data_IF_485284102162
#
_entry.id   IF_485284102162
#
_cell.length_a   1.000
_cell.length_b   1.000
_cell.length_c   1.000
_cell.angle_alpha   90.00
_cell.angle_beta   90.00
_cell.angle_gamma   90.00
#
_symmetry.space_group_name_H-M   'P 1'
#
loop_
_entity.id
_entity.type
_entity.pdbx_description
1 polymer ?
#
# COMPACT_ATOMS: atom_id res chain seq x y z
N UNK A 1 3.05 8.96 10.50
CA UNK A 1 4.69 8.99 10.62
C UNK A 1 5.80 9.41 9.82
N UNK A 2 7.19 9.14 9.95
CA UNK A 2 8.22 9.67 8.62
C UNK A 2 8.27 8.70 7.98
N UNK A 3 7.92 7.58 8.13
CA UNK A 3 8.10 6.14 6.57
C UNK A 3 7.06 6.35 5.69
N UNK A 4 5.67 6.84 6.95
CA UNK A 4 4.38 7.12 5.76
C UNK A 4 4.42 8.47 4.78
N UNK A 5 5.03 9.57 5.30
CA UNK A 5 5.23 10.62 4.68
C UNK A 5 6.45 10.24 3.26
N UNK A 6 7.48 9.41 3.31
CA UNK A 6 8.35 8.68 2.68
C UNK A 6 7.35 8.11 1.00
N UNK A 7 6.83 7.21 1.98
CA UNK A 7 6.10 6.24 0.35
C UNK A 7 4.96 7.70 -0.18
N UNK A 8 4.42 8.14 0.61
CA UNK A 8 3.39 9.54 -0.03
C UNK A 8 3.80 10.18 -0.99
N UNK A 9 5.39 10.97 -0.52
CA UNK A 9 6.11 11.60 -1.72
C UNK A 9 6.35 10.92 -2.75
N UNK A 10 7.21 9.41 -2.65
CA UNK A 10 7.39 8.91 -3.46
C UNK A 10 6.06 8.50 -4.52
N UNK A 11 4.85 8.60 -3.81
CA UNK A 11 3.80 7.82 -4.70
C UNK A 11 3.72 9.54 -5.47
N UNK A 12 3.61 10.95 -4.67
CA UNK A 12 2.96 11.91 -5.10
C UNK A 12 4.57 12.52 -6.68
N UNK A 13 5.05 11.87 -6.29
CA UNK A 13 6.37 12.36 -7.41
C UNK A 13 6.24 11.14 -8.61
N UNK A 14 5.86 9.80 -8.48
CA UNK A 14 5.84 9.12 -9.48
C UNK A 14 4.64 9.46 -10.14
N UNK A 15 3.11 9.99 -9.70
CA UNK A 15 2.19 10.57 -10.08
C UNK A 15 2.38 11.61 -11.49
N UNK A 16 3.10 12.76 -10.45
CA UNK A 16 3.78 14.00 -11.18
C UNK A 16 4.08 13.36 -12.25
N UNK A 17 5.48 12.63 -12.42
CA UNK A 17 6.37 11.86 -13.55
C UNK A 17 5.63 11.64 -14.90
N UNK A 18 4.58 11.04 -14.26
CA UNK A 18 3.54 10.77 -15.37
C UNK A 18 2.48 11.31 -15.94
N UNK A 19 2.40 12.55 -15.60
CA UNK A 19 1.86 13.40 -15.91
C UNK A 19 0.02 13.58 -15.25
N UNK A 20 -0.10 12.95 -14.64
CA UNK A 20 -1.36 13.43 -14.00
C UNK A 20 -0.75 14.76 -12.96
N UNK A 21 -1.73 15.10 -12.87
CA UNK A 21 -2.14 16.21 -12.37
C UNK A 21 -2.99 16.07 -10.55
N UNK A 22 -2.24 16.56 -9.28
CA UNK A 22 -2.80 15.82 -8.35
C UNK A 22 -3.27 16.88 -7.16
N UNK A 23 -4.24 16.80 -6.33
CA UNK A 23 -4.47 17.36 -5.21
C UNK A 23 -4.15 16.96 -4.34
N UNK A 24 -3.94 17.68 -2.69
CA UNK A 24 -3.72 17.55 -0.89
C UNK A 24 -4.87 17.66 -0.53
N UNK A 25 -5.80 17.47 0.36
CA UNK A 25 -6.17 17.99 1.22
C UNK A 25 -5.52 18.46 2.27
N UNK A 26 -4.47 18.35 2.32
CA UNK A 26 -3.32 19.35 3.18
C UNK A 26 -3.86 18.84 4.85
N UNK A 27 -3.79 20.34 5.80
CA UNK A 27 -4.36 19.66 6.74
C UNK A 27 -5.58 19.84 7.03
N UNK A 28 -6.41 19.76 6.21
CA UNK A 28 -7.65 19.36 6.71
C UNK A 28 -7.95 17.56 6.04
N UNK A 29 -7.15 17.12 5.52
CA UNK A 29 -7.10 15.38 5.61
C UNK A 29 -7.18 15.07 6.97
N UNK A 30 -8.25 14.22 7.14
CA UNK A 30 -8.72 13.13 8.26
C UNK A 30 -8.35 11.56 7.98
N UNK A 31 -8.32 10.85 8.77
CA UNK A 31 -7.87 9.19 8.94
C UNK A 31 -9.25 8.89 7.79
N UNK A 32 -8.96 7.48 7.16
CA UNK A 32 -10.58 7.10 6.84
C UNK A 32 -11.27 6.03 7.38
N UNK A 33 -10.61 5.93 8.96
CA UNK A 33 -11.29 5.83 10.06
C UNK A 33 -11.42 4.13 9.99
N UNK A 34 -11.15 3.42 9.27
CA UNK A 34 -10.91 1.85 8.90
C UNK A 34 -10.23 1.41 10.06
N UNK A 35 -9.14 1.91 11.32
CA UNK A 35 -8.91 1.24 12.48
C UNK A 35 -9.96 1.30 13.86
N UNK A 36 -10.37 2.51 13.43
CA UNK A 36 -11.81 2.80 14.11
C UNK A 36 -12.55 1.69 14.20
N UNK A 37 -12.81 1.78 12.99
CA UNK A 37 -14.35 0.57 12.67
C UNK A 37 -14.04 -0.79 12.95
N UNK A 38 -12.22 -1.11 12.70
CA UNK A 38 -11.71 -2.24 12.85
C UNK A 38 -12.11 -3.04 14.75
N UNK A 39 -11.82 -1.67 14.87
CA UNK A 39 -11.54 -2.08 16.78
C UNK A 39 -12.58 -1.65 17.36
N UNK A 40 -13.89 -1.82 16.61
CA UNK A 40 -15.60 -1.65 17.41
C UNK A 40 -15.80 -0.48 17.86
N UNK A 41 -14.64 0.98 17.71
CA UNK A 41 -15.18 2.37 17.95
C UNK A 41 -16.18 3.16 17.19
N UNK A 42 -17.25 2.61 17.06
CA UNK A 42 -18.44 2.98 16.15
C UNK A 42 -18.68 4.36 15.75
N UNK A 43 -18.57 4.68 17.18
CA UNK A 43 -18.72 6.55 17.07
C UNK A 43 -17.82 7.60 16.71
N UNK A 44 -16.39 7.24 16.90
CA UNK A 44 -15.25 7.28 16.16
C UNK A 44 -15.05 7.58 14.51
N UNK A 45 -15.77 6.29 14.23
CA UNK A 45 -15.29 6.06 12.63
C UNK A 45 -16.74 6.76 12.00
N UNK A 46 -18.19 6.80 12.70
CA UNK A 46 -18.94 7.75 12.46
C UNK A 46 -18.51 9.23 11.90
N UNK A 47 -18.11 9.62 13.08
CA UNK A 47 -17.77 10.84 12.92
C UNK A 47 -16.36 11.27 11.87
N UNK A 48 -15.62 10.40 11.91
CA UNK A 48 -14.35 10.66 10.51
C UNK A 48 -15.27 10.27 9.37
N UNK A 49 -16.39 9.80 9.03
CA UNK A 49 -17.16 9.36 7.80
C UNK A 49 -17.66 10.21 7.61
N UNK A 50 -18.46 11.10 8.52
CA UNK A 50 -19.02 12.29 8.35
C UNK A 50 -18.52 13.69 7.89
N UNK A 51 -17.42 13.75 8.73
CA UNK A 51 -16.35 14.52 8.39
C UNK A 51 -15.38 14.74 7.11
N UNK A 52 -14.88 13.11 6.48
CA UNK A 52 -14.49 13.51 5.32
C UNK A 52 -15.89 13.76 4.22
N UNK A 53 -16.66 12.89 4.47
CA UNK A 53 -18.23 13.51 3.48
C UNK A 53 -17.97 14.98 3.13
N UNK A 54 -18.38 15.61 4.26
CA UNK A 54 -18.34 17.13 4.21
C UNK A 54 -17.25 18.01 3.30
N UNK A 55 -15.52 16.88 3.67
CA UNK A 55 -14.92 17.77 2.49
C UNK A 55 -14.68 17.44 1.41
N UNK A 56 -15.31 16.49 1.31
CA UNK A 56 -15.01 15.57 -0.30
C UNK A 56 -16.14 16.46 -1.13
N UNK A 57 -17.40 16.52 -0.72
CA UNK A 57 -18.50 16.99 -0.75
C UNK A 57 -18.01 18.73 -1.42
N UNK A 58 -17.31 19.21 -0.24
CA UNK A 58 -17.29 20.95 -0.67
C UNK A 58 -16.10 21.37 -1.82
N UNK A 59 -15.36 20.29 -1.95
CA UNK A 59 -14.26 20.25 -2.93
C UNK A 59 -14.59 19.40 -4.08
N UNK A 60 -15.81 18.93 -4.09
CA UNK A 60 -16.32 18.42 -5.14
C UNK A 60 -15.66 17.00 -6.02
N UNK A 61 -14.92 16.53 -4.95
CA UNK A 61 -13.67 15.30 -5.28
C UNK A 61 -14.45 13.97 -6.11
N UNK A 62 -14.10 14.03 -7.13
CA UNK A 62 -14.52 12.94 -8.54
C UNK A 62 -13.86 11.82 -8.38
N UNK A 63 -12.37 11.95 -7.63
CA UNK A 63 -11.57 10.72 -7.87
C UNK A 63 -10.64 10.79 -7.14
N UNK A 64 -10.39 9.41 -6.15
CA UNK A 64 -9.28 9.94 -4.98
C UNK A 64 -8.73 8.37 -4.90
N UNK A 65 -7.52 8.62 -4.99
CA UNK A 65 -6.12 7.57 -5.20
C UNK A 65 -5.42 7.17 -3.68
N UNK A 66 -5.81 5.88 -3.02
CA UNK A 66 -5.17 5.98 -1.80
C UNK A 66 -3.76 5.16 -1.98
N UNK A 67 -3.45 5.96 -1.29
CA UNK A 67 -1.69 4.86 -0.92
C UNK A 67 -2.14 3.87 -0.06
N UNK A 68 -3.04 3.93 1.22
CA UNK A 68 -2.90 2.81 1.91
C UNK A 68 -4.12 1.56 1.64
N UNK A 69 -4.17 0.22 1.64
CA UNK A 69 -5.65 -0.60 1.33
C UNK A 69 -6.44 -0.76 2.23
N UNK A 70 -6.15 -0.15 3.60
CA UNK A 70 -6.80 0.32 4.34
C UNK A 70 -8.01 1.22 4.38
N UNK A 71 -7.37 2.11 3.73
CA UNK A 71 -8.28 3.60 3.11
C UNK A 71 -8.93 3.35 2.00
N UNK A 72 -8.54 2.28 1.05
CA UNK A 72 -8.91 2.22 -0.32
C UNK A 72 -10.03 0.78 0.17
N UNK A 73 -10.06 0.13 0.88
CA UNK A 73 -11.39 -0.64 1.83
C UNK A 73 -12.07 -0.01 2.53
N UNK A 74 -12.32 1.26 3.70
CA UNK A 74 -12.79 1.87 3.93
C UNK A 74 -13.91 2.82 2.71
N UNK A 75 -13.13 3.79 1.94
CA UNK A 75 -13.86 4.38 1.36
C UNK A 75 -14.77 3.44 -0.04
N UNK A 76 -14.09 2.18 0.35
CA UNK A 76 -14.95 1.73 -1.11
C UNK A 76 -16.09 0.72 -0.66
N UNK A 77 -16.05 0.57 0.62
CA UNK A 77 -16.52 -1.18 0.66
C UNK A 77 -17.27 -0.37 2.50
N UNK A 78 -16.89 0.73 2.90
CA UNK A 78 -17.91 0.54 4.47
C UNK A 78 -18.66 2.80 4.31
N UNK A 79 -17.85 3.19 3.28
CA UNK A 79 -18.58 5.04 2.92
C UNK A 79 -19.53 4.78 2.07
N UNK A 80 -20.59 5.21 2.12
CA UNK A 80 -21.48 5.15 1.13
C UNK A 80 -21.07 6.17 -0.37
N UNK A 81 -21.27 5.83 -1.28
CA UNK A 81 -20.56 6.59 -2.99
C UNK A 81 -20.87 8.04 -2.40
N UNK A 82 -19.27 8.72 -2.96
CA UNK A 82 -19.16 9.66 -3.02
C UNK A 82 -17.76 9.84 -4.01
N UNK A 83 -16.93 9.02 -4.53
CA UNK A 83 -16.38 9.72 -5.51
C UNK A 83 -15.70 8.55 -6.18
N UNK A 84 -15.11 7.75 -7.25
CA UNK A 84 -14.22 6.77 -7.76
C UNK A 84 -12.87 6.70 -6.65
N UNK A 85 -12.86 5.56 -6.12
CA UNK A 85 -11.99 5.50 -5.29
C UNK A 85 -11.10 4.32 -6.09
N UNK A 86 -10.23 4.93 -6.29
CA UNK A 86 -8.95 3.82 -6.54
C UNK A 86 -7.82 3.55 -5.66
N UNK A 87 -6.93 2.16 -5.76
CA UNK A 87 -5.80 1.41 -5.25
C UNK A 87 -4.23 2.16 -5.83
N UNK A 88 -3.37 2.64 -5.35
CA UNK A 88 -2.65 3.56 -6.20
C UNK A 88 -2.11 2.26 -6.98
N UNK A 89 -1.69 0.95 -6.44
CA UNK A 89 -1.18 0.12 -7.59
C UNK A 89 -2.09 -0.67 -8.77
N UNK A 90 -3.21 0.07 -8.56
CA UNK A 90 -4.30 0.00 -9.98
C UNK A 90 -3.61 1.13 -10.69
N UNK A 91 -3.50 2.19 -10.36
CA UNK A 91 -3.29 3.32 -11.07
C UNK A 91 -1.90 3.08 -12.07
N UNK A 92 -1.18 3.18 -10.99
CA UNK A 92 0.30 2.72 -11.75
C UNK A 92 0.41 1.59 -12.28
N UNK A 93 -0.24 0.68 -12.17
CA UNK A 93 -0.55 -0.69 -13.80
C UNK A 93 -1.18 0.17 -14.92
N UNK A 94 -1.94 0.90 -14.57
CA UNK A 94 -2.67 1.80 -15.78
C UNK A 94 -2.13 2.42 -16.41
N UNK A 95 -1.52 3.22 -15.83
CA UNK A 95 -0.19 4.36 -16.14
C UNK A 95 1.11 3.31 -17.31
N UNK A 96 1.57 2.31 -16.32
CA UNK A 96 2.64 1.73 -17.11
C UNK A 96 1.86 1.20 -18.60
N UNK A 97 0.82 0.30 -18.63
CA UNK A 97 0.33 0.34 -19.80
C UNK A 97 -0.02 1.04 -20.74
N UNK A 98 -0.40 2.48 -20.36
CA UNK A 98 -0.65 3.55 -21.08
C UNK A 98 0.78 4.14 -21.76
N UNK A 99 1.67 3.46 -21.38
CA UNK A 99 3.28 3.73 -21.86
C UNK A 99 3.72 5.14 -21.00
N UNK A 100 2.96 5.55 -20.25
CA UNK A 100 3.21 6.81 -19.20
C UNK A 100 3.92 6.93 -18.29
N UNK A 101 4.59 5.05 -17.83
CA UNK A 101 5.33 4.53 -16.87
C UNK A 101 6.04 3.77 -18.02
N UNK A 102 7.09 4.11 -18.36
CA UNK A 102 7.96 3.29 -19.44
C UNK A 102 9.06 2.82 -18.71
N UNK A 103 8.51 1.78 -16.93
CA UNK A 103 9.57 1.57 -16.27
C UNK A 103 10.49 0.14 -16.80
N UNK A 104 11.72 0.42 -16.51
CA UNK A 104 12.48 -1.30 -16.90
C UNK A 104 13.42 -0.62 -16.10
N UNK A 105 14.49 -1.91 -15.80
CA UNK A 105 15.91 -2.38 -15.63
C UNK A 105 16.18 -2.04 -13.74
N UNK A 106 15.27 -2.47 -13.05
CA UNK A 106 15.73 -2.60 -11.95
C UNK A 106 17.10 -3.55 -11.57
N UNK A 107 18.14 -3.30 -10.67
CA UNK A 107 19.66 -3.45 -10.72
C UNK A 107 19.40 -4.23 -9.05
N UNK A 108 18.55 -3.91 -8.42
CA UNK A 108 18.53 -4.43 -7.01
C UNK A 108 18.53 -5.94 -6.62
N UNK A 109 18.57 -6.64 -7.10
CA UNK A 109 18.42 -8.01 -7.06
C UNK A 109 17.40 -8.58 -6.90
N UNK A 110 16.84 -9.71 -6.15
CA UNK A 110 15.59 -10.55 -6.56
C UNK A 110 14.42 -10.16 -5.84
N UNK A 111 13.33 -9.83 -6.41
CA UNK A 111 12.44 -9.49 -5.39
C UNK A 111 11.06 -10.11 -5.33
N UNK A 112 10.61 -9.93 -3.87
CA UNK A 112 9.64 -10.56 -3.45
C UNK A 112 7.76 -9.44 -2.99
N UNK A 113 7.22 -10.46 -3.54
CA UNK A 113 5.91 -9.37 -2.92
C UNK A 113 5.13 -10.43 -1.55
N UNK A 114 4.47 -9.19 -1.18
CA UNK A 114 3.82 -9.24 0.43
C UNK A 114 2.50 -8.65 -0.21
N UNK A 115 1.24 -9.85 -0.27
CA UNK A 115 0.10 -9.03 -0.49
C UNK A 115 -0.30 -8.89 0.31
N UNK A 116 -1.08 -7.38 0.27
CA UNK A 116 -1.84 -6.85 1.53
C UNK A 116 -3.09 -7.57 1.90
N UNK A 117 -3.64 -7.92 3.33
CA UNK A 117 -4.77 -8.32 3.42
C UNK A 117 -6.16 -7.77 3.19
N UNK A 118 -6.06 -6.03 3.11
CA UNK A 118 -7.05 -5.69 2.61
C UNK A 118 -7.26 -5.43 0.96
N UNK A 119 -5.45 -5.64 0.80
CA UNK A 119 -5.95 -5.32 -1.09
C UNK A 119 -6.67 -6.46 -1.86
N UNK A 120 -5.82 -7.70 -1.14
CA UNK A 120 -5.88 -9.17 -2.07
C UNK A 120 -7.47 -9.96 -1.34
N UNK A 121 -7.36 -10.27 -0.13
CA UNK A 121 -8.67 -10.87 0.54
C UNK A 121 -9.83 -10.11 0.45
N UNK A 122 -9.85 -9.12 0.89
CA UNK A 122 -11.01 -8.27 0.75
C UNK A 122 -11.36 -7.01 -0.60
N UNK A 123 -10.44 -7.12 -1.64
CA UNK A 123 -10.80 -6.64 -2.78
C UNK A 123 -10.76 -6.90 -4.14
N UNK A 124 -9.63 -8.03 -4.14
CA UNK A 124 -9.47 -9.30 -5.33
C UNK A 124 -8.16 -8.47 -6.06
N UNK A 125 -7.46 -7.39 -5.45
CA UNK A 125 -6.81 -6.81 -6.67
C UNK A 125 -5.24 -7.57 -5.78
N UNK A 126 -4.80 -8.24 -6.98
CA UNK A 126 -3.82 -9.32 -7.01
C UNK A 126 -2.80 -9.09 -8.33
N UNK A 127 -3.61 -8.76 -9.38
CA UNK A 127 -2.32 -8.66 -10.68
C UNK A 127 -2.20 -7.87 -10.57
N UNK A 128 -2.79 -6.46 -10.49
CA UNK A 128 -2.15 -4.92 -10.53
C UNK A 128 -0.68 -4.60 -10.05
N UNK A 129 -0.53 -5.02 -8.66
CA UNK A 129 0.90 -4.83 -8.25
C UNK A 129 1.99 -5.75 -8.77
N UNK A 130 2.04 -6.92 -8.86
CA UNK A 130 2.53 -8.01 -10.28
C UNK A 130 2.76 -7.49 -11.10
N UNK A 131 1.88 -7.03 -11.81
CA UNK A 131 1.99 -6.25 -13.56
C UNK A 131 3.75 -5.07 -12.99
N UNK A 132 3.14 -4.35 -12.06
CA UNK A 132 4.18 -3.20 -11.84
C UNK A 132 5.61 -4.03 -11.90
N UNK A 133 5.50 -4.67 -10.82
CA UNK A 133 6.65 -5.23 -10.29
C UNK A 133 7.03 -6.13 -11.63
N UNK A 134 6.61 -6.91 -12.13
CA UNK A 134 7.02 -7.56 -13.42
C UNK A 134 7.84 -6.60 -14.23
N UNK A 135 6.60 -5.53 -14.78
CA UNK A 135 7.31 -4.23 -15.41
C UNK A 135 8.62 -3.92 -15.37
N UNK A 136 9.15 -3.66 -14.29
CA UNK A 136 9.81 -3.17 -13.92
C UNK A 136 11.36 -4.13 -12.94
N UNK A 137 11.32 -5.31 -13.27
CA UNK A 137 11.92 -6.08 -12.64
C UNK A 137 12.30 -7.34 -12.81
N UNK A 138 11.49 -7.49 -14.10
CA UNK A 138 11.24 -9.11 -15.12
C UNK A 138 10.39 -9.86 -14.46
N UNK A 139 11.25 -10.96 -13.31
CA UNK A 139 10.54 -11.92 -12.81
C UNK A 139 10.50 -11.39 -10.93
N UNK A 140 9.22 -11.73 -10.40
CA UNK A 140 8.92 -11.55 -8.89
C UNK A 140 9.60 -12.81 -8.69
N UNK A 141 9.71 -12.90 -7.33
CA UNK A 141 9.56 -14.28 -6.39
C UNK A 141 8.37 -14.31 -5.84
N UNK A 142 7.49 -15.92 -5.68
CA UNK A 142 6.28 -15.54 -4.74
C UNK A 142 6.40 -16.48 -3.62
N UNK A 143 6.36 -15.83 -2.40
CA UNK A 143 5.82 -16.52 -1.08
C UNK A 143 5.13 -17.85 -1.43
N UNK A 144 5.52 -18.99 -0.68
CA UNK A 144 4.34 -19.77 -0.62
C UNK A 144 3.15 -19.33 -0.55
N UNK A 145 2.40 -19.08 0.46
CA UNK A 145 1.09 -18.32 1.05
C UNK A 145 1.58 -16.98 0.63
N UNK A 146 1.15 -16.88 -0.82
CA UNK A 146 0.73 -15.46 -1.43
C UNK A 146 -1.30 -15.56 -1.87
N UNK A 147 -1.36 -14.60 -2.73
CA UNK A 147 -2.42 -13.96 -3.19
C UNK A 147 -3.57 -14.17 -1.85
N UNK A 148 -4.76 -14.85 -1.73
CA UNK A 148 -5.85 -15.39 -0.84
C UNK A 148 -5.23 -15.73 0.49
N UNK A 149 -4.20 -16.35 0.33
CA UNK A 149 -3.52 -17.41 1.41
C UNK A 149 -2.14 -16.49 2.47
N UNK A 150 -1.70 -15.32 1.73
CA UNK A 150 -0.86 -14.55 2.32
C UNK A 150 -1.03 -14.60 3.86
N UNK A 151 0.34 -14.35 4.49
CA UNK A 151 0.12 -14.27 5.95
C UNK A 151 -0.02 -13.27 6.27
N UNK A 152 -0.50 -12.74 7.60
CA UNK A 152 -0.75 -11.62 8.39
C UNK A 152 0.41 -10.44 8.85
N UNK A 153 0.79 -9.48 8.27
CA UNK A 153 1.61 -8.80 9.31
C UNK A 153 1.22 -8.35 10.24
N UNK A 154 0.13 -8.34 11.13
CA UNK A 154 -0.39 -8.55 12.45
C UNK A 154 -0.39 -6.85 12.71
N UNK A 155 -0.31 -6.03 11.49
CA UNK A 155 -0.07 -4.22 12.03
C UNK A 155 -1.19 -3.53 11.92
N UNK A 156 -2.79 -4.71 11.15
CA UNK A 156 -3.69 -3.78 11.15
C UNK A 156 -5.13 -4.32 12.35
N UNK A 157 -5.96 -4.02 11.78
CA UNK A 157 -7.10 -4.45 12.85
C UNK A 157 -6.65 -3.90 14.41
N UNK A 158 -6.19 -2.77 15.12
CA UNK A 158 -6.21 -2.21 15.97
C UNK A 158 -4.65 -2.85 16.13
N UNK A 159 -3.98 -4.06 16.29
CA UNK A 159 -2.71 -4.65 16.68
C UNK A 159 -1.32 -3.58 16.71
N UNK A 160 -1.26 -2.69 15.95
CA UNK A 160 -0.32 -1.62 15.73
C UNK A 160 -0.05 -0.94 17.49
N UNK A 161 -1.78 -0.48 17.72
CA UNK A 161 -1.47 -0.06 18.88
C UNK A 161 -1.96 -0.76 20.23
N UNK A 162 -2.16 -1.93 20.22
CA UNK A 162 -2.47 -3.06 21.28
C UNK A 162 -0.70 -3.85 21.57
N UNK A 163 -0.11 -3.93 22.40
CA UNK A 163 1.24 -4.75 22.69
C UNK A 163 0.49 -5.92 22.91
N UNK A 164 1.36 -6.71 21.90
CA UNK A 164 1.34 -8.13 21.99
C UNK A 164 2.22 -8.98 22.56
N UNK A 165 1.91 -9.71 23.25
CA UNK A 165 3.00 -10.49 24.22
C UNK A 165 3.76 -11.67 23.24
N UNK A 166 5.06 -11.50 23.11
CA UNK A 166 5.69 -12.19 22.17
C UNK A 166 6.38 -11.19 20.72
N UNK A 167 7.44 -11.84 19.99
CA UNK A 167 7.78 -11.32 18.78
C UNK A 167 7.07 -11.97 17.49
N UNK A 168 6.56 -10.56 17.26
CA UNK A 168 5.71 -10.46 15.71
C UNK A 168 6.22 -11.96 14.92
N UNK A 169 5.07 -13.25 14.83
CA UNK A 169 5.59 -14.33 14.03
C UNK A 169 4.82 -14.05 12.24
N UNK A 170 3.81 -13.54 12.13
CA UNK A 170 3.67 -13.34 10.74
C UNK A 170 4.84 -12.47 9.70
N UNK A 171 4.50 -11.55 10.45
CA UNK A 171 6.47 -10.35 9.24
C UNK A 171 7.55 -11.59 9.51
N UNK A 172 8.09 -11.99 10.80
CA UNK A 172 8.98 -12.66 10.95
C UNK A 172 9.03 -13.89 9.57
N UNK A 173 8.12 -14.85 9.88
CA UNK A 173 7.83 -15.77 8.87
C UNK A 173 7.94 -15.36 7.24
N UNK A 174 7.66 -14.49 6.80
CA UNK A 174 7.81 -13.48 5.35
C UNK A 174 9.05 -13.71 5.10
N UNK A 175 9.49 -12.66 6.40
CA UNK A 175 10.75 -12.47 5.95
C UNK A 175 11.92 -13.57 5.35
N UNK A 176 11.77 -14.12 6.94
CA UNK A 176 12.48 -15.68 6.96
C UNK A 176 11.96 -16.90 5.85
N UNK A 177 11.47 -16.59 5.07
CA UNK A 177 10.91 -17.19 3.44
C UNK A 177 11.59 -16.35 2.38
N UNK A 178 11.57 -15.17 2.35
CA UNK A 178 12.34 -13.79 1.19
C UNK A 178 13.80 -14.56 1.36
N UNK A 179 14.35 -14.45 2.72
CA UNK A 179 15.71 -14.83 2.88
C UNK A 179 15.96 -16.10 2.08
N UNK A 180 15.30 -16.79 2.76
CA UNK A 180 15.33 -18.65 2.30
C UNK A 180 15.55 -18.37 0.74
N UNK A 181 14.96 -18.12 0.05
CA UNK A 181 14.80 -17.77 -1.61
C UNK A 181 15.33 -16.34 -2.46
N UNK A 182 16.61 -16.20 -1.44
CA UNK A 182 17.36 -15.49 -2.01
C UNK A 182 16.84 -13.96 -2.27
N UNK A 183 16.50 -13.39 -1.63
CA UNK A 183 15.58 -12.36 -2.20
C UNK A 183 16.54 -11.26 -1.40
N UNK A 184 16.67 -10.15 -1.82
CA UNK A 184 17.79 -8.47 -1.72
C UNK A 184 15.99 -7.67 -1.20
N UNK A 185 14.57 -7.45 -1.48
CA UNK A 185 14.24 -6.38 -1.67
C UNK A 185 12.96 -7.20 -1.13
N UNK A 186 11.80 -7.34 -0.60
CA UNK A 186 10.78 -7.68 -0.07
C UNK A 186 9.38 -6.21 -0.23
N UNK A 187 8.65 -6.41 -1.40
CA UNK A 187 7.61 -5.31 -1.73
C UNK A 187 6.23 -5.27 -1.25
N UNK A 188 5.84 -4.51 -0.74
CA UNK A 188 4.39 -4.65 -0.78
C UNK A 188 3.46 -3.18 -0.70
N UNK A 189 2.31 -3.25 -1.24
CA UNK A 189 1.66 -2.26 -1.58
C UNK A 189 0.11 -1.53 -0.22
N UNK A 190 1.12 -1.74 1.06
CA UNK A 190 0.33 -1.22 2.33
C UNK A 190 1.23 -0.13 2.77
N UNK A 191 1.29 0.46 3.62
CA UNK A 191 1.89 1.27 4.36
C UNK A 191 2.42 0.23 5.73
N UNK A 192 1.10 -0.63 6.11
CA UNK A 192 1.11 -1.23 7.46
C UNK A 192 1.93 -2.30 7.24
N UNK A 193 1.99 -2.49 5.91
CA UNK A 193 3.10 -4.36 6.36
C UNK A 193 4.58 -3.23 6.04
N UNK A 194 4.72 -2.42 5.17
CA UNK A 194 6.12 -2.03 5.31
C UNK A 194 6.22 -1.82 6.79
N UNK A 195 5.54 -0.89 7.74
CA UNK A 195 5.84 -0.98 9.23
C UNK A 195 6.05 -1.89 9.88
N UNK A 196 5.45 -3.16 9.92
CA UNK A 196 5.35 -4.19 10.29
C UNK A 196 6.22 -5.03 9.91
N UNK A 197 6.80 -5.26 8.78
CA UNK A 197 8.42 -6.25 8.12
C UNK A 197 9.39 -5.32 8.62
N UNK A 198 9.35 -3.58 8.74
CA UNK A 198 10.87 -3.23 9.38
C UNK A 198 10.99 -4.02 10.24
N UNK A 199 9.68 -3.25 11.26
CA UNK A 199 10.22 -3.37 12.60
C UNK A 199 9.97 -5.06 13.12
N UNK A 200 10.21 -6.22 12.28
CA UNK A 200 10.58 -7.19 12.71
C UNK A 200 11.78 -7.70 12.11
N UNK A 201 12.60 -6.73 11.32
CA UNK A 201 14.69 -6.61 11.87
C UNK A 201 15.35 -7.34 10.97
N UNK A 202 15.07 -7.87 9.57
CA UNK A 202 16.22 -8.51 8.49
C UNK A 202 17.09 -7.60 7.97
N UNK A 203 17.81 -8.52 7.21
CA UNK A 203 18.95 -8.18 6.19
C UNK A 203 17.92 -7.33 5.03
N UNK A 204 16.88 -7.75 4.60
CA UNK A 204 15.93 -7.50 3.42
C UNK A 204 15.45 -5.78 3.53
N UNK A 205 16.09 -5.31 2.45
CA UNK A 205 15.26 -3.80 1.86
C UNK A 205 13.46 -4.36 1.95
N UNK A 206 12.90 -3.22 2.57
CA UNK A 206 11.53 -3.21 2.37
C UNK A 206 11.29 -2.14 2.35
N UNK A 207 10.44 -1.95 0.92
CA UNK A 207 9.89 -1.09 -0.13
C UNK A 207 8.48 -1.09 0.12
N UNK A 208 7.76 0.15 0.10
CA UNK A 208 6.75 0.45 -0.58
C UNK A 208 6.71 0.00 -2.10
N UNK A 209 5.67 -0.45 -2.83
CA UNK A 209 5.79 -0.76 -4.37
C UNK A 209 6.31 0.81 -5.35
N UNK A 210 5.45 2.10 -4.30
CA UNK A 210 5.76 3.70 -4.88
C UNK A 210 7.62 3.94 -4.90
N UNK A 211 7.96 3.23 -3.44
CA UNK A 211 9.35 3.78 -3.19
C UNK A 211 10.16 3.22 -4.35
N UNK A 212 9.61 1.56 -4.78
CA UNK A 212 10.69 1.00 -5.86
C UNK A 212 10.28 1.74 -7.33
N UNK A 213 9.20 1.87 -7.69
CA UNK A 213 9.30 2.65 -9.08
C UNK A 213 9.41 4.13 -8.73
N UNK A 214 9.25 4.79 -7.65
CA UNK A 214 10.12 6.02 -7.86
C UNK A 214 11.27 5.49 -7.76
N UNK A 215 12.00 4.76 -7.41
CA UNK A 215 13.91 4.55 -7.43
C UNK A 215 14.49 4.47 -9.04
N UNK A 216 13.38 3.64 -9.65
CA UNK A 216 13.64 3.36 -11.34
C UNK A 216 13.35 4.32 -11.82
N UNK A 217 12.32 5.09 -11.84
CA UNK A 217 12.48 6.66 -12.26
C UNK A 217 13.54 7.50 -12.14
N UNK A 218 14.18 7.27 -10.75
CA UNK A 218 15.16 8.29 -11.13
C UNK A 218 17.07 7.69 -11.26
N UNK A 219 16.56 6.86 -12.09
CA UNK A 219 17.75 5.70 -12.40
C UNK A 219 18.53 6.01 -13.91
N UNK A 220 17.19 7.28 -14.70
CA UNK A 220 17.41 7.77 -16.21
C UNK A 220 18.30 8.99 -16.01
#
# INVERSE_FOLDING_TARGET
>A
DQRGQKMARALAEVLLASGIELAILGPEELCCGREAYSLGEKGLFEWLKERNLEIFSRYRIRKVVTLSPHCYDAFKNLYPPFAEVEHYSVVLARLMKEGRLPLQGFQGGKVVYHDPCHLGRRNAIYDEPRRVLEGICGEILELTDSRQRALCCESGGGRMWLPSPGAPVGPKRILQEAEAMGASTVVTSCPLCVAALEAASSSLEILDLAELVRRVLDQR
#
